data_IF_649046207799
#
_entry.id   IF_649046207799
#
_cell.length_a   1.000
_cell.length_b   1.000
_cell.length_c   1.000
_cell.angle_alpha   90.00
_cell.angle_beta   90.00
_cell.angle_gamma   90.00
#
_symmetry.space_group_name_H-M   'P 1'
#
loop_
_entity.id
_entity.type
_entity.pdbx_description
1 polymer ?
#
# COMPACT_ATOMS: atom_id res chain seq x y z
N UNK A 1 -31.82 1.74 39.55
CA UNK A 1 -30.92 2.01 38.49
C UNK A 1 -31.18 1.51 37.19
N UNK A 2 -31.40 1.82 35.73
CA UNK A 2 -31.86 0.68 35.10
C UNK A 2 -30.17 0.59 33.79
N UNK A 3 -30.52 -0.82 33.57
CA UNK A 3 -29.32 -1.11 32.80
C UNK A 3 -29.25 -0.55 31.78
N UNK A 4 -30.68 0.23 31.16
CA UNK A 4 -29.99 0.40 29.94
C UNK A 4 -29.27 1.72 29.72
N UNK A 5 -28.58 2.41 30.43
CA UNK A 5 -27.31 3.31 30.52
C UNK A 5 -26.37 3.01 30.26
N UNK A 6 -26.23 1.81 30.75
CA UNK A 6 -24.42 1.25 30.93
C UNK A 6 -23.52 0.97 29.40
N UNK A 7 -24.60 0.92 28.43
CA UNK A 7 -24.40 0.39 27.09
C UNK A 7 -23.43 1.52 26.20
N UNK A 8 -24.29 2.97 26.54
CA UNK A 8 -23.67 4.06 26.00
C UNK A 8 -22.02 4.07 26.22
N UNK A 9 -21.61 3.97 27.54
CA UNK A 9 -19.66 4.30 27.63
C UNK A 9 -18.80 3.49 27.39
N UNK A 10 -19.25 2.38 26.71
CA UNK A 10 -18.24 1.00 26.47
C UNK A 10 -18.43 1.56 24.40
N UNK A 11 -19.03 2.04 24.30
CA UNK A 11 -19.40 2.41 22.72
C UNK A 11 -18.27 3.65 22.00
N UNK A 12 -17.72 4.42 23.09
CA UNK A 12 -17.17 5.59 23.36
C UNK A 12 -15.96 5.76 23.33
N UNK A 13 -15.19 4.72 23.69
CA UNK A 13 -13.55 4.00 24.37
C UNK A 13 -12.84 3.41 22.89
N UNK A 14 -13.99 2.92 22.16
CA UNK A 14 -13.40 2.02 20.71
C UNK A 14 -12.78 3.32 19.86
N UNK A 15 -13.49 4.54 20.01
CA UNK A 15 -12.55 5.32 18.95
C UNK A 15 -11.61 6.33 19.42
N UNK A 16 -11.21 5.95 20.62
CA UNK A 16 -9.65 6.22 21.35
C UNK A 16 -8.60 5.76 20.72
N UNK A 17 -8.33 4.34 19.78
CA UNK A 17 -7.23 4.10 19.27
C UNK A 17 -6.31 5.41 19.67
N UNK A 18 -4.87 5.25 20.41
CA UNK A 18 -4.63 6.21 20.21
C UNK A 18 -3.37 6.17 18.86
N UNK A 19 -3.38 7.24 17.76
CA UNK A 19 -3.06 6.94 17.03
C UNK A 19 -1.39 7.18 17.07
N UNK A 20 -0.93 6.93 18.23
CA UNK A 20 0.77 6.98 18.81
C UNK A 20 1.69 5.73 17.95
N UNK A 21 1.16 4.56 17.38
CA UNK A 21 1.59 3.56 16.68
C UNK A 21 2.33 3.75 15.44
N UNK A 22 1.52 5.20 14.86
CA UNK A 22 2.23 5.26 13.48
C UNK A 22 3.29 5.73 13.48
N UNK A 23 3.97 6.22 14.75
CA UNK A 23 5.11 7.59 14.79
C UNK A 23 6.44 6.68 15.65
N UNK A 24 6.21 5.34 16.05
CA UNK A 24 6.97 4.51 16.46
C UNK A 24 7.53 3.05 15.60
N UNK A 25 8.78 2.81 15.57
CA UNK A 25 9.28 1.54 14.94
C UNK A 25 10.08 0.88 16.23
N UNK A 26 9.98 -0.37 17.07
CA UNK A 26 10.34 -0.59 17.72
C UNK A 26 11.81 -1.42 16.84
N UNK A 27 13.24 -1.23 17.51
CA UNK A 27 14.40 -1.53 17.24
C UNK A 27 14.50 -2.45 18.11
N UNK A 28 15.10 -3.67 17.92
CA UNK A 28 15.74 -4.51 19.01
C UNK A 28 17.59 -4.00 19.50
N UNK A 29 17.63 -3.92 19.90
CA UNK A 29 19.26 -3.29 20.32
C UNK A 29 19.67 -4.26 21.39
N UNK A 30 19.36 -5.34 21.63
CA UNK A 30 20.18 -6.27 22.09
C UNK A 30 20.57 -6.39 23.76
N UNK A 31 21.02 -6.77 24.28
CA UNK A 31 21.33 -6.95 26.37
C UNK A 31 19.74 -7.16 26.91
N UNK A 32 20.13 -6.26 28.22
CA UNK A 32 19.11 -6.07 29.13
C UNK A 32 17.71 -5.17 28.91
N UNK A 33 18.33 -4.07 27.81
CA UNK A 33 17.47 -3.08 26.89
C UNK A 33 16.50 -4.31 26.19
N UNK A 34 16.27 -4.76 25.25
CA UNK A 34 15.05 -5.50 24.76
C UNK A 34 15.39 -4.46 23.46
N UNK A 35 13.68 -4.17 23.44
CA UNK A 35 12.86 -3.22 22.40
C UNK A 35 13.00 -2.16 22.59
N UNK A 36 13.52 -0.85 21.56
CA UNK A 36 13.40 0.39 22.15
C UNK A 36 12.42 1.00 20.87
N UNK A 37 11.35 1.85 21.58
CA UNK A 37 10.65 2.63 20.28
C UNK A 37 11.58 3.80 20.34
N UNK A 38 11.52 3.76 18.81
CA UNK A 38 12.53 5.09 18.36
C UNK A 38 11.13 5.62 17.72
N UNK A 39 10.96 7.14 17.63
CA UNK A 39 10.28 7.72 17.01
C UNK A 39 10.58 7.62 15.27
N UNK A 40 9.54 7.56 14.60
CA UNK A 40 9.96 7.35 12.96
C UNK A 40 8.92 8.91 13.01
N UNK A 41 9.81 9.58 12.45
CA UNK A 41 9.50 10.93 11.69
C UNK A 41 8.75 10.31 10.27
N UNK A 42 7.31 10.24 10.15
CA UNK A 42 6.90 10.04 8.77
C UNK A 42 6.99 11.22 7.93
N UNK A 43 7.26 11.73 6.65
CA UNK A 43 7.80 12.91 6.43
C UNK A 43 6.13 13.54 5.49
N UNK A 44 5.19 11.88 5.64
CA UNK A 44 3.89 12.20 5.56
C UNK A 44 2.69 13.20 6.68
N UNK A 45 1.80 13.85 6.07
CA UNK A 45 0.99 14.73 6.94
C UNK A 45 -0.54 13.71 7.04
N UNK A 46 -1.00 13.40 7.97
CA UNK A 46 -2.33 13.27 8.08
C UNK A 46 -3.35 12.62 6.78
N UNK A 47 -2.96 14.16 6.68
CA UNK A 47 -4.36 14.29 5.44
C UNK A 47 -3.41 13.99 4.47
N UNK A 48 -2.24 13.80 3.45
CA UNK A 48 -1.42 13.04 2.31
C UNK A 48 -1.41 11.29 2.54
N UNK A 49 -1.28 10.63 3.47
CA UNK A 49 -1.78 9.67 4.08
C UNK A 49 -3.12 9.12 4.10
N UNK A 50 -4.12 9.68 4.70
CA UNK A 50 -5.78 9.77 3.90
C UNK A 50 -6.01 9.97 2.64
N UNK A 51 -5.41 11.32 2.00
CA UNK A 51 -5.46 10.84 0.28
C UNK A 51 -5.19 9.52 -0.62
N UNK A 52 -3.62 9.32 -0.03
CA UNK A 52 -3.52 7.98 -0.87
C UNK A 52 -3.79 6.60 -0.28
N UNK A 53 -4.23 6.71 1.10
CA UNK A 53 -5.57 5.43 1.13
C UNK A 53 -6.96 5.56 0.22
N UNK A 54 -7.20 6.51 0.54
CA UNK A 54 -8.59 6.66 -0.40
C UNK A 54 -8.21 6.52 -2.01
N UNK A 55 -7.03 6.89 -1.93
CA UNK A 55 -6.83 6.82 -3.86
C UNK A 55 -5.95 5.08 -4.01
N UNK A 56 -5.70 4.73 -3.29
CA UNK A 56 -5.34 3.21 -2.92
C UNK A 56 -7.01 2.46 -3.20
N UNK A 57 -7.82 2.53 -2.14
CA UNK A 57 -9.13 2.05 -2.05
C UNK A 57 -9.89 2.38 -3.59
N UNK A 58 -9.38 3.35 -4.03
CA UNK A 58 -10.51 3.55 -5.40
C UNK A 58 -9.58 2.86 -6.69
N UNK A 59 -8.28 2.21 -6.65
CA UNK A 59 -7.93 1.44 -7.62
C UNK A 59 -6.70 0.39 -6.67
N UNK A 60 -7.13 -0.30 -5.75
CA UNK A 60 -5.97 -1.06 -5.44
C UNK A 60 -4.91 -2.04 -6.40
N UNK A 61 -4.36 -1.21 -7.22
CA UNK A 61 -3.58 -1.59 -7.96
C UNK A 61 -2.58 -1.07 -7.60
N UNK A 62 -1.15 -2.07 -7.26
CA UNK A 62 0.19 -1.13 -7.28
C UNK A 62 0.94 -0.86 -8.83
N UNK A 63 2.12 -0.21 -8.68
CA UNK A 63 2.30 -0.01 -9.90
C UNK A 63 2.99 -1.25 -10.48
N UNK A 64 3.42 -2.51 -9.97
CA UNK A 64 3.65 -3.67 -10.33
C UNK A 64 2.56 -4.57 -11.02
N UNK A 65 1.59 -4.42 -11.11
CA UNK A 65 0.39 -4.56 -11.70
C UNK A 65 -0.41 -5.47 -10.86
N UNK A 66 0.33 -5.54 -9.40
CA UNK A 66 -0.51 -6.62 -8.50
C UNK A 66 -1.74 -5.78 -7.89
N UNK A 67 -2.66 -6.55 -7.59
CA UNK A 67 -4.27 -6.34 -7.13
C UNK A 67 -4.27 -6.79 -5.92
N UNK A 68 -4.21 -5.86 -4.89
CA UNK A 68 -5.44 -6.10 -3.42
C UNK A 68 -6.29 -6.45 -3.51
N UNK A 69 -7.18 -7.50 -3.21
CA UNK A 69 -8.66 -8.20 -3.27
C UNK A 69 -9.10 -8.20 -2.43
N UNK A 70 -8.16 -8.09 -0.72
CA UNK A 70 -8.77 -7.95 0.66
C UNK A 70 -8.70 -9.52 0.75
N UNK A 71 -9.66 -9.93 1.89
CA UNK A 71 -9.56 -11.04 2.47
C UNK A 71 -8.71 -12.03 2.93
N UNK A 72 -8.36 -13.80 2.99
CA UNK A 72 -7.24 -14.04 2.72
C UNK A 72 -6.47 -14.47 1.57
N UNK A 73 -6.93 -13.91 0.28
CA UNK A 73 -6.83 -13.82 -1.10
C UNK A 73 -5.52 -12.69 -0.94
N UNK A 74 -5.85 -11.69 -0.15
CA UNK A 74 -4.31 -10.54 0.18
C UNK A 74 -4.31 -10.13 -1.35
N UNK A 75 -3.58 -10.21 -1.93
CA UNK A 75 -2.25 -9.32 -2.92
C UNK A 75 -2.41 -10.53 -4.11
N UNK A 76 -2.88 -10.43 -4.92
CA UNK A 76 -2.86 -11.37 -6.31
C UNK A 76 -2.36 -10.40 -7.44
N UNK A 77 -1.86 -11.31 -8.49
CA UNK A 77 -1.21 -10.76 -9.43
C UNK A 77 -2.35 -11.53 -11.00
N UNK A 78 -3.19 -10.34 -11.55
CA UNK A 78 -4.36 -11.09 -12.05
C UNK A 78 -3.82 -11.46 -13.48
N UNK A 79 -4.13 -12.71 -13.87
CA UNK A 79 -3.45 -13.01 -15.10
C UNK A 79 -4.27 -12.94 -16.50
N UNK A 80 -3.88 -12.91 -17.12
CA UNK A 80 -4.48 -12.92 -18.18
C UNK A 80 -5.75 -13.93 -19.09
N UNK A 81 -7.05 -13.44 -19.39
CA UNK A 81 -7.78 -14.66 -20.36
C UNK A 81 -8.30 -14.46 -20.93
N UNK A 82 -7.85 -15.44 -22.17
CA UNK A 82 -8.32 -15.06 -23.71
C UNK A 82 -9.57 -16.25 -23.92
N UNK A 83 -10.35 -15.74 -24.98
CA UNK A 83 -11.02 -16.24 -25.74
C UNK A 83 -10.95 -16.43 -27.47
N UNK A 84 -11.43 -17.53 -27.78
CA UNK A 84 -11.84 -17.58 -29.12
C UNK A 84 -12.63 -17.16 -29.77
N UNK A 85 -12.60 -15.97 -30.60
CA UNK A 85 -13.36 -15.11 -31.30
C UNK A 85 -13.30 -15.34 -32.74
N UNK A 86 -13.91 -15.63 -33.35
CA UNK A 86 -13.99 -15.98 -35.09
C UNK A 86 -12.70 -16.99 -35.21
N UNK A 87 -12.51 -17.58 -34.47
CA UNK A 87 -11.21 -18.60 -34.73
C UNK A 87 -10.08 -17.88 -34.37
N UNK A 88 -9.76 -16.73 -33.76
CA UNK A 88 -8.69 -16.24 -33.17
C UNK A 88 -8.71 -15.75 -31.65
N UNK A 89 -7.23 -16.09 -30.91
CA UNK A 89 -7.55 -16.00 -29.58
C UNK A 89 -7.65 -14.27 -29.66
N UNK A 90 -8.38 -14.13 -28.28
CA UNK A 90 -8.48 -12.70 -28.40
C UNK A 90 -8.40 -12.49 -26.24
N UNK A 91 -7.55 -11.77 -26.57
CA UNK A 91 -7.67 -11.00 -24.98
C UNK A 91 -8.89 -10.67 -24.14
N UNK A 92 -9.73 -11.00 -23.23
CA UNK A 92 -11.00 -10.48 -23.03
C UNK A 92 -10.71 -9.96 -22.00
N UNK A 93 -9.18 -9.52 -21.24
CA UNK A 93 -9.77 -8.91 -19.67
C UNK A 93 -9.32 -7.40 -19.95
N UNK A 94 -8.86 -6.64 -19.22
CA UNK A 94 -8.62 -5.38 -18.82
C UNK A 94 -7.38 -4.83 -18.74
N UNK A 95 -6.54 -6.11 -17.95
CA UNK A 95 -4.79 -6.14 -17.52
C UNK A 95 -4.40 -5.11 -18.32
N UNK A 96 -3.44 -4.27 -18.35
CA UNK A 96 -2.65 -3.78 -19.19
C UNK A 96 -1.78 -4.79 -19.44
N UNK A 97 -1.19 -4.73 -21.04
CA UNK A 97 -0.26 -5.27 -21.47
C UNK A 97 0.94 -4.57 -21.39
N UNK A 98 1.90 -4.30 -20.39
CA UNK A 98 2.68 -3.94 -19.97
C UNK A 98 4.12 -3.67 -20.76
N UNK A 99 4.05 -2.94 -21.47
CA UNK A 99 5.41 -3.03 -22.81
C UNK A 99 6.30 -3.72 -21.97
N UNK A 100 6.98 -4.46 -22.70
CA UNK A 100 8.77 -4.54 -21.98
C UNK A 100 9.33 -3.60 -21.59
N UNK A 101 9.89 -3.19 -20.38
CA UNK A 101 10.82 -2.58 -20.33
C UNK A 101 11.62 -1.98 -21.19
N UNK A 102 12.32 -1.08 -21.76
CA UNK A 102 13.01 -0.34 -23.05
C UNK A 102 14.25 -0.88 -22.25
N UNK A 103 15.34 -1.56 -23.43
CA UNK A 103 16.70 -1.68 -22.94
C UNK A 103 17.40 -0.53 -22.76
N UNK A 104 17.43 0.28 -23.11
CA UNK A 104 18.26 1.40 -22.89
C UNK A 104 17.64 2.40 -22.76
N UNK A 105 17.61 3.09 -21.05
CA UNK A 105 17.54 4.36 -20.71
C UNK A 105 17.13 5.56 -21.52
N UNK A 106 16.17 6.05 -21.66
CA UNK A 106 15.79 7.12 -22.05
C UNK A 106 17.17 8.23 -21.49
N UNK A 107 17.34 9.65 -22.71
CA UNK A 107 17.81 10.55 -22.31
C UNK A 107 17.80 11.01 -20.98
N UNK A 108 15.95 11.52 -20.61
CA UNK A 108 15.62 11.80 -19.39
C UNK A 108 16.33 10.75 -18.07
N UNK A 109 15.92 10.01 -18.11
CA UNK A 109 16.21 8.68 -16.84
C UNK A 109 17.47 8.69 -17.02
N UNK A 110 18.28 9.08 -17.82
CA UNK A 110 19.98 8.79 -17.70
C UNK A 110 20.50 10.20 -17.34
N UNK A 111 19.81 11.07 -17.47
CA UNK A 111 19.98 12.72 -16.66
C UNK A 111 19.72 12.31 -15.03
N UNK A 112 18.44 11.73 -14.48
CA UNK A 112 18.21 11.73 -13.15
C UNK A 112 18.98 10.83 -12.59
N UNK A 113 19.37 9.55 -13.46
CA UNK A 113 20.53 8.75 -12.96
C UNK A 113 22.02 9.16 -12.65
N UNK A 114 22.11 10.38 -13.62
CA UNK A 114 23.69 10.73 -13.38
C UNK A 114 23.65 11.69 -11.89
N UNK A 115 22.35 12.67 -11.88
CA UNK A 115 21.83 13.46 -10.84
C UNK A 115 21.88 12.53 -9.47
N UNK A 116 21.27 11.83 -9.26
CA UNK A 116 20.66 10.70 -8.22
C UNK A 116 22.68 10.42 -7.57
N UNK A 117 23.15 10.07 -8.80
CA UNK A 117 24.24 8.99 -8.72
C UNK A 117 25.83 9.69 -9.56
N UNK A 118 25.61 10.60 -8.30
CA UNK A 118 27.17 11.54 -9.29
C UNK A 118 28.57 10.98 -8.75
N UNK A 119 28.67 11.04 -9.63
CA UNK A 119 30.68 10.12 -9.74
C UNK A 119 31.41 11.07 -8.78
#
# INVERSE_FOLDING_TARGET
MSVRTSTIVLALAALALPSAFAQTVSVFVGGERGWVDQPVQSSLTREQVTNEYLAFRANPVAPDGGQFVGGEMGYVFPAHTYARVNGQWVCTDKIAHNPPPAAVKSPAEQRAFQAQYPA
#
